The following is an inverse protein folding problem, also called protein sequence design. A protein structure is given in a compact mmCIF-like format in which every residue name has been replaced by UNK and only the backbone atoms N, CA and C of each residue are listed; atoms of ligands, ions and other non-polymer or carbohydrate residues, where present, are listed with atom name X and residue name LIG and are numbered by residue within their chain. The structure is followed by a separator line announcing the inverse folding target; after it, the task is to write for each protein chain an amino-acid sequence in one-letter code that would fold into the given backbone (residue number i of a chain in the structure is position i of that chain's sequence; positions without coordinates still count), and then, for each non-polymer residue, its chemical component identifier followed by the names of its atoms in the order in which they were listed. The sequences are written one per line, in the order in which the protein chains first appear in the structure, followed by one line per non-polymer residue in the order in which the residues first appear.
data_IF_676686147662
#
_entry.id   IF_676686147662
#
_cell.length_a   1.000
_cell.length_b   1.000
_cell.length_c   1.000
_cell.angle_alpha   90.00
_cell.angle_beta   90.00
_cell.angle_gamma   90.00
#
_symmetry.space_group_name_H-M   'P 1'
#
loop_
_entity.id
_entity.type
_entity.pdbx_description
1 polymer ?
#
# COMPACT_ATOMS: atom_id res chain seq x y z
N UNK A 1 -7.97 15.20 -17.25
CA UNK A 1 -9.13 15.29 -16.32
C UNK A 1 -10.15 13.98 -16.42
N UNK A 2 -9.09 13.20 -16.90
CA UNK A 2 -9.58 12.16 -16.77
C UNK A 2 -8.73 10.77 -15.57
N UNK A 3 -7.58 11.39 -15.44
CA UNK A 3 -6.69 10.67 -14.47
C UNK A 3 -7.18 10.49 -13.18
N UNK A 4 -7.79 12.29 -12.73
CA UNK A 4 -8.06 12.53 -11.56
C UNK A 4 -9.56 11.96 -11.07
N UNK A 5 -10.41 11.57 -12.03
CA UNK A 5 -11.86 10.78 -12.03
C UNK A 5 -11.46 9.46 -11.81
N UNK A 6 -10.24 8.81 -12.54
CA UNK A 6 -9.92 7.32 -13.08
C UNK A 6 -9.52 6.95 -10.94
N UNK A 7 -8.43 7.96 -10.70
CA UNK A 7 -7.98 8.08 -9.27
C UNK A 7 -9.08 7.45 -8.32
N UNK A 8 -10.39 8.94 -8.13
CA UNK A 8 -11.29 8.83 -7.28
C UNK A 8 -12.19 7.24 -7.63
N UNK A 9 -12.43 7.02 -8.63
CA UNK A 9 -12.77 6.11 -9.30
C UNK A 9 -12.73 4.76 -8.37
N UNK A 10 -11.00 4.14 -8.59
CA UNK A 10 -10.27 3.10 -7.60
C UNK A 10 -10.46 3.70 -6.58
N UNK A 11 -9.99 4.87 -5.79
CA UNK A 11 -10.70 4.56 -4.15
C UNK A 11 -11.94 4.44 -4.30
N UNK A 12 -12.75 4.55 -4.41
CA UNK A 12 -14.05 4.28 -4.44
C UNK A 12 -14.34 2.85 -4.35
N UNK A 13 -14.00 2.24 -5.58
CA UNK A 13 -13.83 0.57 -5.58
C UNK A 13 -12.95 0.22 -4.82
N UNK A 14 -12.11 0.47 -4.26
CA UNK A 14 -11.17 -0.33 -3.42
C UNK A 14 -11.77 -0.32 -1.70
N UNK A 15 -12.44 0.69 -1.26
CA UNK A 15 -12.55 1.14 -0.10
C UNK A 15 -14.10 1.15 0.21
N UNK A 16 -14.31 0.52 1.77
CA UNK A 16 -15.64 0.72 1.93
C UNK A 16 -15.44 2.55 2.69
N UNK A 17 -17.18 2.82 2.61
CA UNK A 17 -17.25 4.27 3.48
C UNK A 17 -16.48 4.54 4.77
N UNK A 18 -16.55 3.14 5.83
CA UNK A 18 -16.21 3.12 6.97
C UNK A 18 -14.51 3.19 7.35
N UNK A 19 -13.86 3.03 6.03
CA UNK A 19 -12.50 2.50 5.72
C UNK A 19 -11.62 4.21 6.31
N UNK A 20 -10.93 4.02 6.42
CA UNK A 20 -9.62 5.31 6.63
C UNK A 20 -8.39 5.34 5.79
N UNK A 21 -8.39 6.63 4.71
CA UNK A 21 -7.34 6.71 3.68
C UNK A 21 -6.31 7.84 4.10
N UNK A 22 -5.46 7.77 3.24
CA UNK A 22 -4.28 9.41 3.64
C UNK A 22 -4.43 9.91 2.32
N UNK A 23 -5.66 10.80 2.60
CA UNK A 23 -5.99 11.94 1.22
C UNK A 23 -5.02 13.46 1.62
N UNK A 24 -4.45 13.54 0.38
CA UNK A 24 -3.86 14.44 0.86
C UNK A 24 -4.17 15.82 0.26
N UNK A 25 -5.21 15.89 -0.67
CA UNK A 25 -5.84 16.97 -1.12
C UNK A 25 -7.37 17.09 -0.56
N UNK A 26 -7.83 15.83 -0.14
CA UNK A 26 -9.54 16.22 0.00
C UNK A 26 -10.44 15.65 -1.31
N UNK A 27 -9.18 14.88 -2.02
CA UNK A 27 -10.10 14.59 -3.36
C UNK A 27 -10.72 12.91 -3.34
N UNK A 28 -10.57 12.66 -2.01
CA UNK A 28 -11.66 11.56 -1.67
C UNK A 28 -12.14 11.73 -0.10
N UNK A 29 -13.20 13.04 -0.73
CA UNK A 29 -13.97 13.76 0.39
C UNK A 29 -15.36 12.42 0.48
N UNK A 30 -15.62 11.07 0.05
CA UNK A 30 -16.13 10.32 0.42
C UNK A 30 -15.81 8.93 1.24
N UNK A 31 -14.50 9.18 2.12
CA UNK A 31 -13.78 8.49 3.25
C UNK A 31 -13.34 8.97 4.34
N UNK A 32 -13.13 8.52 5.04
CA UNK A 32 -12.47 9.05 6.34
C UNK A 32 -10.79 9.41 6.39
N UNK A 33 -10.61 10.18 6.49
CA UNK A 33 -9.44 10.99 6.31
C UNK A 33 -8.42 9.60 8.01
N UNK A 34 -7.01 9.07 7.46
CA UNK A 34 -6.41 9.06 8.47
C UNK A 34 -5.60 10.46 9.08
N UNK A 35 -5.13 11.37 8.43
CA UNK A 35 -4.90 12.89 8.45
C UNK A 35 -5.66 13.37 8.32
N UNK A 36 -6.49 14.64 8.87
CA UNK A 36 -7.56 15.24 9.30
C UNK A 36 -7.10 16.27 7.97
N UNK A 37 -5.51 17.24 8.13
CA UNK A 37 -5.36 18.03 7.90
C UNK A 37 -5.22 17.94 5.68
N UNK A 38 -5.79 18.44 4.57
CA UNK A 38 -5.25 18.74 3.80
C UNK A 38 -3.77 18.88 3.41
N UNK A 39 -3.10 18.27 2.81
CA UNK A 39 -1.64 18.42 2.40
C UNK A 39 -0.85 19.72 1.89
N UNK A 40 -1.85 20.67 1.55
CA UNK A 40 -1.45 22.15 0.79
C UNK A 40 -0.43 22.71 1.53
N UNK A 41 0.49 23.77 0.45
CA UNK A 41 1.38 23.90 1.08
C UNK A 41 1.40 24.85 2.07
N UNK A 42 0.66 25.45 2.74
CA UNK A 42 0.33 25.93 4.17
C UNK A 42 0.69 25.13 5.61
N UNK A 43 -0.17 23.83 5.05
CA UNK A 43 0.38 22.60 5.64
C UNK A 43 1.51 21.88 5.86
N UNK A 44 2.26 21.98 4.91
CA UNK A 44 3.42 21.60 5.27
C UNK A 44 4.47 22.45 5.67
N UNK A 45 3.97 24.00 5.40
CA UNK A 45 5.27 24.91 6.24
C UNK A 45 4.75 24.32 7.15
N UNK A 46 3.64 23.95 8.00
CA UNK A 46 3.45 24.42 9.84
C UNK A 46 4.11 23.01 9.43
N UNK A 47 3.67 21.72 9.18
CA UNK A 47 4.85 20.76 9.50
C UNK A 47 6.18 20.82 10.05
N UNK A 48 6.38 21.58 8.71
CA UNK A 48 8.33 21.81 8.69
C UNK A 48 8.58 22.53 10.07
N UNK A 49 7.32 23.64 10.29
CA UNK A 49 7.75 24.13 11.66
C UNK A 49 7.58 23.90 12.76
N UNK A 50 6.91 22.58 12.86
CA UNK A 50 6.05 22.19 13.90
C UNK A 50 4.99 22.41 14.67
N UNK A 51 4.79 23.31 13.71
CA UNK A 51 3.47 24.24 14.44
C UNK A 51 2.42 22.99 14.08
N UNK A 52 2.36 22.20 13.68
CA UNK A 52 1.19 20.90 13.17
C UNK A 52 2.17 19.81 13.92
N UNK A 53 1.87 18.63 14.29
CA UNK A 53 2.61 17.44 14.98
C UNK A 53 2.19 16.88 13.29
N UNK A 54 4.13 16.66 12.67
CA UNK A 54 4.04 15.33 11.50
C UNK A 54 3.45 13.85 12.90
N UNK A 55 2.77 13.06 12.76
CA UNK A 55 2.21 12.32 13.14
C UNK A 55 1.12 11.39 12.19
N UNK A 56 1.48 11.76 10.89
CA UNK A 56 0.96 10.72 10.06
C UNK A 56 1.11 9.30 9.80
N UNK A 57 2.71 8.71 9.89
CA UNK A 57 2.55 7.18 10.46
C UNK A 57 1.85 6.55 11.07
N UNK A 58 2.08 7.50 12.18
CA UNK A 58 1.03 7.10 13.74
C UNK A 58 -0.09 6.66 13.59
N UNK A 59 -0.87 7.84 12.65
CA UNK A 59 -1.74 7.88 12.14
C UNK A 59 -2.46 6.56 11.48
N UNK A 60 -1.64 7.12 9.68
CA UNK A 60 -1.72 5.27 9.19
C UNK A 60 -2.16 3.90 9.94
N UNK A 61 -0.86 3.73 11.04
CA UNK A 61 -0.79 2.86 11.76
C UNK A 61 -2.32 2.59 12.95
N UNK A 62 -2.26 3.62 13.28
CA UNK A 62 -3.37 3.37 14.48
C UNK A 62 -5.15 3.25 13.75
N UNK A 63 -5.23 3.74 12.33
CA UNK A 63 -6.25 3.64 11.78
C UNK A 63 -6.57 2.34 10.75
N UNK A 64 -5.32 2.14 10.48
CA UNK A 64 -5.35 0.34 9.71
C UNK A 64 -5.47 1.32 8.39
N UNK A 65 -5.31 2.27 7.95
CA UNK A 65 -5.75 2.76 6.85
C UNK A 65 -5.20 1.98 5.55
N UNK A 66 -5.87 1.39 4.74
CA UNK A 66 -5.49 0.60 3.36
C UNK A 66 -4.68 1.26 2.38
N UNK A 67 -5.40 2.63 1.82
CA UNK A 67 -4.78 3.34 1.16
C UNK A 67 -4.18 4.43 1.27
N UNK A 68 -3.28 4.97 0.56
CA UNK A 68 -2.43 5.79 1.15
C UNK A 68 -2.25 7.08 -0.59
N UNK A 69 -2.62 8.23 -0.91
CA UNK A 69 -2.10 8.97 -1.86
C UNK A 69 -0.92 9.77 -1.97
N UNK A 70 -0.33 9.22 -2.79
CA UNK A 70 1.40 10.07 -2.55
C UNK A 70 1.73 11.34 -2.53
N UNK A 71 0.50 12.51 -3.32
CA UNK A 71 0.66 13.61 -3.74
C UNK A 71 1.08 14.68 -2.33
N UNK A 72 1.92 15.33 -2.82
CA UNK A 72 2.39 16.61 -1.68
C UNK A 72 2.91 15.87 -0.37
N UNK A 73 2.95 14.78 -0.26
CA UNK A 73 3.24 14.03 0.95
C UNK A 73 4.55 14.61 1.77
N UNK A 74 4.81 15.07 3.16
CA UNK A 74 5.99 15.56 3.95
C UNK A 74 7.00 14.21 4.03
N UNK A 75 8.13 14.75 3.46
CA UNK A 75 9.19 13.71 3.71
C UNK A 75 8.89 12.15 4.34
N UNK A 76 8.57 12.57 5.71
CA UNK A 76 8.44 11.39 6.86
C UNK A 76 7.61 10.46 6.84
N UNK A 77 6.03 10.77 5.81
CA UNK A 77 4.77 10.26 6.02
C UNK A 77 5.46 9.86 4.38
N UNK A 78 6.06 10.29 3.33
CA UNK A 78 6.50 9.61 1.83
C UNK A 78 7.31 8.48 2.21
N UNK A 79 8.24 8.50 2.86
CA UNK A 79 9.09 7.31 3.50
C UNK A 79 8.34 6.25 4.00
N UNK A 80 7.50 6.49 4.96
CA UNK A 80 6.84 5.41 5.69
C UNK A 80 5.59 4.82 4.61
N UNK A 81 5.12 5.31 3.69
CA UNK A 81 4.36 5.01 2.47
C UNK A 81 4.97 4.11 1.65
N UNK A 82 6.05 4.52 1.33
CA UNK A 82 7.47 3.89 0.45
C UNK A 82 7.42 2.60 0.45
N UNK A 83 7.79 2.29 1.81
CA UNK A 83 8.12 1.07 2.31
C UNK A 83 6.73 0.02 2.78
N UNK A 84 5.26 0.69 2.88
CA UNK A 84 4.46 -0.27 3.31
C UNK A 84 3.49 -0.32 2.63
N UNK A 85 3.18 0.63 1.27
CA UNK A 85 2.43 0.70 0.48
C UNK A 85 2.90 0.65 -0.97
N UNK A 86 2.16 -0.33 -1.88
CA UNK A 86 2.63 -0.85 -3.31
C UNK A 86 1.58 0.10 -4.10
N UNK A 87 2.22 0.51 -5.27
CA UNK A 87 1.48 1.44 -6.22
C UNK A 87 0.59 0.30 -7.01
N UNK A 88 -0.77 0.66 -7.59
CA UNK A 88 -2.00 0.01 -7.55
C UNK A 88 -2.70 0.54 -9.11
N UNK A 89 -2.39 1.88 -9.03
CA UNK A 89 -2.94 2.44 -9.97
C UNK A 89 -2.41 4.04 -9.34
N UNK A 90 -3.10 5.12 -10.66
CA UNK A 90 -1.75 6.82 -10.77
C UNK A 90 -2.46 7.25 -9.25
N UNK A 91 -1.91 7.77 -8.58
CA UNK A 91 -1.28 8.19 -7.16
C UNK A 91 -2.22 7.55 -6.24
N UNK A 92 -2.77 6.18 -6.68
CA UNK A 92 -3.32 4.87 -5.67
C UNK A 92 -1.89 4.15 -5.16
N UNK A 93 -1.79 4.18 -3.40
CA UNK A 93 -1.21 3.16 -3.36
C UNK A 93 -1.74 1.84 -1.98
N UNK A 94 -1.79 0.88 -1.92
CA UNK A 94 -2.11 -0.09 -0.99
C UNK A 94 -1.07 -0.58 -0.44
N UNK A 95 -1.82 -0.95 0.63
CA UNK A 95 -0.62 -1.97 2.16
C UNK A 95 -0.07 -3.19 1.24
N UNK A 96 1.27 -3.06 1.28
CA UNK A 96 1.64 -4.19 1.01
C UNK A 96 3.51 -3.90 0.76
N UNK A 97 4.02 -4.81 0.31
CA UNK A 97 5.21 -5.26 0.34
C UNK A 97 5.65 -5.83 -0.41
N UNK A 98 6.40 -5.71 -1.22
CA UNK A 98 7.33 -5.99 -2.30
C UNK A 98 8.34 -7.07 -2.32
N UNK A 99 8.19 -8.63 -2.32
CA UNK A 99 9.00 -9.59 -1.92
C UNK A 99 10.25 -9.55 -3.34
N UNK A 100 11.32 -9.19 -2.59
CA UNK A 100 12.45 -8.84 -3.69
C UNK A 100 12.69 -10.08 -4.47
N UNK A 101 12.93 -10.20 -5.91
CA UNK A 101 12.81 -11.74 -6.89
C UNK A 101 13.93 -12.46 -6.34
N UNK A 102 13.62 -13.55 -6.33
CA UNK A 102 14.51 -14.47 -6.00
C UNK A 102 15.45 -15.06 -7.03
N UNK A 103 16.74 -14.81 -7.23
CA UNK A 103 17.37 -15.00 -8.58
C UNK A 103 17.97 -16.27 -8.75
N UNK A 104 16.78 -17.29 -8.79
CA UNK A 104 17.16 -18.35 -9.31
C UNK A 104 16.80 -19.65 -8.45
N UNK A 105 17.08 -19.27 -7.21
CA UNK A 105 17.38 -20.36 -6.12
C UNK A 105 15.72 -20.54 -5.03
N UNK A 106 14.87 -21.73 -5.57
CA UNK A 106 14.08 -21.86 -4.74
C UNK A 106 14.50 -23.11 -3.86
N UNK A 107 13.71 -23.35 -2.82
CA UNK A 107 12.82 -22.01 -1.97
C UNK A 107 13.28 -21.00 -1.84
N UNK A 108 12.53 -19.89 -1.86
CA UNK A 108 13.24 -18.42 -1.81
C UNK A 108 12.16 -18.13 -0.12
N UNK A 109 13.30 -17.82 0.49
CA UNK A 109 12.89 -16.93 1.77
C UNK A 109 12.89 -15.15 1.56
N UNK A 110 11.82 -14.80 2.42
CA UNK A 110 11.95 -13.81 2.47
C UNK A 110 11.35 -12.77 3.43
N UNK A 111 12.17 -12.09 4.48
CA UNK A 111 11.82 -11.33 5.39
C UNK A 111 11.12 -10.25 5.27
N UNK A 112 10.03 -9.83 6.20
CA UNK A 112 8.97 -8.56 5.84
C UNK A 112 8.25 -8.46 6.77
N UNK A 113 9.10 -6.82 7.54
CA UNK A 113 8.11 -6.39 8.24
C UNK A 113 6.95 -5.17 8.24
N UNK A 114 5.98 -6.14 8.59
CA UNK A 114 4.41 -4.93 8.92
C UNK A 114 4.47 -4.02 9.22
N UNK A 115 4.28 -3.01 9.30
CA UNK A 115 3.89 -1.96 10.34
C UNK A 115 2.68 -2.06 10.10
N UNK A 116 1.47 -2.53 10.02
CA UNK A 116 -0.11 -2.31 9.77
C UNK A 116 -0.48 -3.85 9.71
N UNK A 117 -1.28 -4.03 10.92
CA UNK A 117 -1.91 -5.20 10.57
C UNK A 117 -2.97 -5.50 9.81
N UNK A 118 -3.49 -6.21 9.19
CA UNK A 118 -4.89 -6.45 8.13
C UNK A 118 -4.61 -7.88 7.77
N UNK A 119 -5.88 -8.12 6.71
CA UNK A 119 -6.16 -9.09 5.63
C UNK A 119 -4.85 -8.83 4.59
N UNK A 120 -3.83 -9.72 4.44
CA UNK A 120 -3.00 -9.96 3.57
C UNK A 120 -3.26 -11.18 2.11
N UNK A 121 -2.37 -11.05 1.25
CA UNK A 121 -2.24 -11.72 0.12
C UNK A 121 -1.15 -11.53 -0.53
N UNK A 122 -0.76 -13.27 -1.62
CA UNK A 122 0.65 -13.08 -2.14
C UNK A 122 -0.55 -12.65 -3.55
N UNK A 123 0.52 -12.01 -4.29
CA UNK A 123 -0.03 -12.19 -6.03
C UNK A 123 1.21 -12.17 -6.83
N UNK A 124 0.97 -12.69 -7.33
CA UNK A 124 2.38 -13.30 -8.96
C UNK A 124 2.35 -12.23 -9.83
N UNK A 125 3.62 -11.98 -10.40
CA UNK A 125 3.57 -11.39 -11.83
C UNK A 125 3.20 -12.22 -12.96
N UNK A 126 3.52 -13.62 -12.35
CA UNK A 126 3.24 -14.43 -13.40
C UNK A 126 2.94 -15.92 -12.36
N UNK A 127 1.87 -16.91 -12.65
CA UNK A 127 1.73 -17.84 -12.11
C UNK A 127 0.87 -17.93 -11.02
N UNK A 128 0.59 -19.01 -10.35
CA UNK A 128 0.54 -19.30 -8.62
C UNK A 128 1.14 -20.18 -8.20
N UNK A 129 2.01 -19.86 -6.92
CA UNK A 129 3.13 -20.95 -6.37
C UNK A 129 2.36 -21.07 -4.88
N UNK A 130 2.96 -22.23 -4.66
CA UNK A 130 2.84 -22.31 -2.83
C UNK A 130 3.80 -21.41 -1.94
N UNK A 131 3.19 -20.63 -1.14
CA UNK A 131 3.77 -20.41 -0.24
C UNK A 131 3.56 -20.48 1.60
N UNK A 132 4.47 -20.41 2.40
CA UNK A 132 4.62 -20.34 3.62
C UNK A 132 4.55 -19.12 4.24
N UNK A 133 3.66 -18.48 5.24
CA UNK A 133 3.76 -17.99 5.97
C UNK A 133 3.86 -18.10 7.12
N UNK A 134 5.40 -17.66 7.93
CA UNK A 134 5.78 -18.08 9.48
C UNK A 134 5.44 -19.61 9.69
N UNK A 135 5.84 -20.23 8.54
CA UNK A 135 5.84 -21.89 8.34
C UNK A 135 4.68 -22.41 8.44
N UNK A 136 3.83 -21.58 7.61
CA UNK A 136 2.11 -22.26 7.92
C UNK A 136 1.57 -21.89 6.55
N UNK A 137 1.28 -22.75 5.74
CA UNK A 137 1.03 -22.97 4.32
C UNK A 137 -0.38 -21.72 3.91
N UNK A 138 0.24 -21.11 2.90
CA UNK A 138 -0.61 -19.82 2.96
C UNK A 138 -1.27 -19.53 1.33
N UNK A 139 -2.39 -20.17 1.67
CA UNK A 139 -2.85 -20.74 0.37
C UNK A 139 -4.07 -19.57 -0.01
N UNK A 140 -4.28 -18.18 0.69
CA UNK A 140 -5.43 -17.31 0.31
C UNK A 140 -5.06 -16.19 1.50
N UNK A 141 -5.89 -15.46 1.09
CA UNK A 141 -5.75 -14.16 2.09
C UNK A 141 -6.40 -14.35 3.86
N UNK A 142 -4.97 -13.85 4.64
CA UNK A 142 -4.81 -14.09 5.68
C UNK A 142 -4.87 -13.00 6.75
N UNK A 143 -5.67 -12.80 7.53
CA UNK A 143 -4.80 -11.58 8.47
C UNK A 143 -3.92 -12.01 10.02
N UNK A 144 -2.60 -11.03 9.20
CA UNK A 144 -1.03 -11.04 9.30
C UNK A 144 -1.21 -9.59 10.84
N UNK A 145 -0.44 -9.85 11.62
CA UNK A 145 -0.09 -8.68 13.03
C UNK A 145 0.84 -8.27 12.42
N UNK A 146 1.08 -6.96 13.21
CA UNK A 146 2.01 -5.56 12.85
C UNK A 146 3.30 -6.86 13.58
N UNK A 147 4.69 -6.80 12.72
CA UNK A 147 5.84 -7.22 12.98
C UNK A 147 7.04 -7.99 12.00
N UNK A 148 7.47 -9.18 12.53
CA UNK A 148 8.49 -9.87 11.57
C UNK A 148 8.05 -10.78 11.21
N UNK A 149 7.70 -11.17 10.03
CA UNK A 149 6.75 -11.98 9.28
C UNK A 149 8.54 -12.80 7.89
N UNK A 150 8.29 -14.56 8.00
CA UNK A 150 8.96 -15.15 6.85
C UNK A 150 8.37 -15.58 6.33
N UNK A 151 8.16 -15.29 4.62
CA UNK A 151 7.35 -15.38 3.51
C UNK A 151 8.58 -16.60 3.22
N UNK A 152 8.09 -17.80 2.39
CA UNK A 152 8.82 -19.22 1.65
C UNK A 152 8.19 -18.65 0.48
N UNK A 153 9.03 -19.00 -0.64
CA UNK A 153 8.12 -19.35 -1.65
C UNK A 153 8.67 -20.54 -2.35
N UNK A 154 7.87 -21.82 -2.83
CA UNK A 154 8.19 -23.14 -3.13
C UNK A 154 8.97 -23.26 -5.03
N UNK A 155 8.33 -22.26 -5.25
CA UNK A 155 9.08 -22.30 -6.43
C UNK A 155 7.99 -20.99 -7.61
N UNK A 156 8.80 -20.67 -8.36
CA UNK A 156 8.04 -19.66 -9.50
C UNK A 156 8.83 -18.80 -10.56
N UNK A 157 8.44 -17.84 -11.00
CA UNK A 157 9.43 -16.97 -11.98
C UNK A 157 9.07 -15.45 -11.73
N UNK A 158 9.50 -14.58 -11.84
CA UNK A 158 9.06 -13.19 -11.65
C UNK A 158 9.15 -13.03 -10.67
N UNK A 159 8.26 -11.42 -10.22
CA UNK A 159 8.01 -10.78 -9.12
C UNK A 159 7.11 -11.08 -8.36
N UNK A 160 7.03 -10.88 -6.96
CA UNK A 160 5.91 -11.33 -5.97
C UNK A 160 5.55 -10.23 -4.97
N UNK A 161 4.72 -10.38 -4.63
CA UNK A 161 4.37 -9.15 -3.50
C UNK A 161 3.42 -9.46 -2.51
N UNK A 162 3.65 -9.34 -1.13
CA UNK A 162 2.30 -9.29 -0.15
C UNK A 162 1.77 -8.00 -0.20
N UNK A 163 0.28 -8.09 -0.22
CA UNK A 163 -0.90 -7.03 -0.64
C UNK A 163 -1.88 -6.88 0.47
N UNK A 164 -2.56 -6.49 0.42
CA UNK A 164 -4.24 -5.84 1.49
C UNK A 164 -4.39 -7.15 -0.02
N UNK A 165 -5.34 -7.70 1.10
CA UNK A 165 -6.21 -8.73 0.24
C UNK A 165 -7.70 -8.43 -1.09
N UNK A 166 -7.96 -7.36 -0.49
CA UNK A 166 -9.07 -6.65 -0.56
C UNK A 166 -8.86 -5.73 -1.65
N UNK A 167 -7.58 -5.16 -2.12
CA UNK A 167 -7.06 -4.38 -3.83
C UNK A 167 -7.50 -5.85 -4.32
N UNK A 168 -6.32 -7.21 -4.27
CA UNK A 168 -6.14 -8.27 -5.00
C UNK A 168 -7.44 -8.50 -5.54
N UNK A 169 -8.30 -8.76 -4.52
CA UNK A 169 -10.22 -9.11 -4.50
C UNK A 169 -11.03 -8.63 -5.50
N UNK A 170 -10.37 -7.14 -5.93
CA UNK A 170 -10.81 -5.99 -6.71
C UNK A 170 -10.52 -6.12 -8.07
N UNK A 171 -9.14 -6.75 -7.98
CA UNK A 171 -8.83 -6.56 -9.12
C UNK A 171 -7.30 -5.87 -9.40
N UNK A 172 -7.16 -5.51 -8.70
CA UNK A 172 -5.48 -4.19 -8.30
C UNK A 172 -4.24 -5.08 -7.81
N UNK A 173 -3.40 -5.03 -8.97
CA UNK A 173 -1.77 -5.49 -8.89
C UNK A 173 -0.99 -4.48 -8.58
N UNK A 174 0.00 -4.33 -8.33
CA UNK A 174 1.11 -3.54 -8.45
C UNK A 174 1.89 -4.55 -9.95
N UNK A 175 1.40 -5.50 -10.59
CA UNK A 175 2.02 -6.18 -11.49
C UNK A 175 0.88 -5.56 -12.85
N UNK A 176 -0.21 -4.64 -12.53
CA UNK A 176 -1.04 -4.44 -13.75
C UNK A 176 -0.42 -3.14 -14.59
N UNK A 177 -0.89 -2.83 -15.46
CA UNK A 177 -1.00 -1.53 -16.49
C UNK A 177 -0.82 -0.48 -15.65
N UNK A 178 -2.14 -0.58 -15.06
CA UNK A 178 -2.76 0.47 -13.76
C UNK A 178 -1.74 0.95 -12.97
N UNK A 179 -0.46 0.60 -12.47
CA UNK A 179 0.20 0.66 -11.26
C UNK A 179 1.52 1.72 -12.47
N UNK A 180 1.77 1.86 -13.41
CA UNK A 180 2.28 2.64 -14.52
C UNK A 180 2.12 4.01 -13.47
N UNK A 181 3.00 4.60 -12.61
CA UNK A 181 2.81 6.12 -12.50
C UNK A 181 3.28 6.45 -13.34
N UNK A 182 3.14 7.11 -14.57
CA UNK A 182 3.13 7.82 -15.74
C UNK A 182 3.60 9.25 -14.48
N UNK A 183 5.24 9.01 -14.49
CA UNK A 183 6.18 10.23 -13.41
C UNK A 183 6.00 11.35 -14.81
N UNK A 184 5.44 12.17 -14.84
CA UNK A 184 5.28 13.72 -15.19
C UNK A 184 4.62 14.21 -13.87
N UNK A 185 5.56 14.80 -13.08
CA UNK A 185 5.30 15.98 -11.88
C UNK A 185 6.28 17.29 -13.17
N UNK A 186 4.82 17.93 -13.71
CA UNK A 186 4.72 19.45 -13.00
C UNK A 186 3.37 19.58 -12.59
#
# INVERSE_FOLDING_TARGET
MDEKIGMISNVLRLTHKSDFVLDAKGEAVFRRRAFYYALEKLTIQRLERGLIKDDIPERLIATRAPIAMTHRTPPRARNFIEHNYLAVAWRVRVLGKMLEPAKENFPATYDVDLAIPTRYTLVFEQGNFAALIDGTSFDGPRFLQSGHHRVQISAGAGRCALIWATASEKGFSPFSSLAIDTSGED
#
